data_IF_056046997737
#
_entry.id   IF_056046997737
#
_cell.length_a   1.000
_cell.length_b   1.000
_cell.length_c   1.000
_cell.angle_alpha   90.00
_cell.angle_beta   90.00
_cell.angle_gamma   90.00
#
_symmetry.space_group_name_H-M   'P 1'
#
loop_
_entity.id
_entity.type
_entity.pdbx_description
1 polymer ?
#
# COMPACT_ATOMS: atom_id res chain seq x y z
N UNK A 1 20.94 9.58 28.82
CA UNK A 1 20.41 10.83 28.70
C UNK A 1 19.27 10.73 27.66
N UNK A 2 17.95 11.43 28.16
CA UNK A 2 16.63 11.62 27.71
C UNK A 2 17.04 12.61 26.34
N UNK A 3 17.43 12.60 25.45
CA UNK A 3 17.37 13.36 24.57
C UNK A 3 15.69 14.18 24.13
N UNK A 4 16.12 15.88 24.04
CA UNK A 4 15.02 16.85 24.07
C UNK A 4 13.73 16.69 23.30
N UNK A 5 12.38 16.22 23.80
CA UNK A 5 11.21 15.96 23.36
C UNK A 5 11.11 17.31 22.05
N UNK A 6 11.81 16.72 20.74
CA UNK A 6 11.29 18.20 19.84
C UNK A 6 9.30 17.91 19.15
N UNK A 7 9.25 18.95 18.83
CA UNK A 7 7.78 18.24 18.64
C UNK A 7 7.17 17.89 17.45
N UNK A 8 8.55 17.17 16.74
CA UNK A 8 8.69 16.28 15.10
C UNK A 8 8.57 14.91 15.48
N UNK A 9 9.20 14.64 17.02
CA UNK A 9 9.41 13.17 17.43
C UNK A 9 8.42 13.61 18.43
N UNK A 10 7.27 14.18 19.50
CA UNK A 10 6.20 13.68 19.66
C UNK A 10 4.93 13.78 18.25
N UNK A 11 5.42 14.32 17.18
CA UNK A 11 4.37 13.92 16.34
C UNK A 11 4.42 12.65 15.77
N UNK A 12 5.48 12.38 15.92
CA UNK A 12 5.82 10.95 15.34
C UNK A 12 5.45 9.86 16.46
N UNK A 13 5.51 9.69 17.82
CA UNK A 13 5.16 8.74 18.69
C UNK A 13 3.18 8.92 18.79
N UNK A 14 2.96 10.05 18.69
CA UNK A 14 1.22 10.34 18.55
C UNK A 14 0.86 9.46 17.40
N UNK A 15 1.34 9.76 16.23
CA UNK A 15 0.76 8.70 14.61
C UNK A 15 1.38 7.69 15.51
N UNK A 16 1.82 6.97 15.36
CA UNK A 16 2.45 5.50 15.87
C UNK A 16 1.68 5.10 16.92
N UNK A 17 1.38 5.67 17.99
CA UNK A 17 0.54 5.66 18.97
C UNK A 17 -1.26 5.51 18.69
N UNK A 18 -1.81 6.39 17.75
CA UNK A 18 -2.88 6.58 17.27
C UNK A 18 -2.67 5.55 15.98
N UNK A 19 -2.10 4.25 15.53
CA UNK A 19 -1.73 3.10 14.39
C UNK A 19 -2.27 2.38 15.33
N UNK A 20 -2.13 2.00 16.99
CA UNK A 20 -1.72 0.76 17.41
C UNK A 20 -3.01 0.48 18.39
N UNK A 21 -4.01 1.87 18.01
CA UNK A 21 -5.22 1.53 19.32
C UNK A 21 -6.14 0.76 19.05
N UNK A 22 -6.44 0.01 17.77
CA UNK A 22 -7.37 -0.87 18.05
C UNK A 22 -6.97 -2.15 17.80
N UNK A 23 -5.61 -2.37 18.28
CA UNK A 23 -4.87 -3.41 18.44
C UNK A 23 -5.47 -4.17 19.94
N UNK A 24 -5.27 -5.85 20.03
CA UNK A 24 -5.70 -6.33 21.52
C UNK A 24 -4.20 -6.24 22.20
N UNK A 25 -4.55 -5.97 23.44
CA UNK A 25 -3.07 -5.46 24.09
C UNK A 25 -2.44 -7.03 24.19
N UNK A 26 -0.99 -6.99 24.48
CA UNK A 26 0.01 -8.22 23.93
C UNK A 26 0.31 -8.36 23.19
N UNK A 27 -0.36 -7.82 21.81
CA UNK A 27 -0.13 -8.10 20.64
C UNK A 27 1.21 -7.47 20.11
N UNK A 28 2.31 -8.56 19.15
CA UNK A 28 3.40 -8.29 18.63
C UNK A 28 3.35 -7.38 17.36
N UNK A 29 3.82 -6.21 17.83
CA UNK A 29 4.09 -5.51 16.51
C UNK A 29 5.64 -5.73 15.95
N UNK A 30 5.45 -5.60 14.41
CA UNK A 30 6.96 -5.94 13.60
C UNK A 30 6.73 -4.38 13.00
N UNK A 31 8.62 -3.56 12.74
CA UNK A 31 8.61 -2.09 12.29
C UNK A 31 9.85 -2.92 10.81
N UNK A 32 9.06 -2.44 9.78
CA UNK A 32 9.85 -2.97 8.83
C UNK A 32 11.12 -1.81 8.82
N UNK A 33 12.40 -1.94 8.84
CA UNK A 33 13.44 -1.01 8.72
C UNK A 33 14.12 -1.16 7.67
N UNK A 34 14.56 -0.28 6.40
CA UNK A 34 15.54 -0.09 5.59
C UNK A 34 16.79 0.45 6.30
N UNK A 35 17.27 1.46 7.12
CA UNK A 35 17.94 1.85 7.58
C UNK A 35 17.85 3.56 7.00
N UNK A 36 17.37 3.59 5.93
CA UNK A 36 16.33 5.37 5.49
C UNK A 36 16.03 5.77 6.86
N UNK A 37 16.02 7.21 6.60
CA UNK A 37 15.52 7.73 7.78
C UNK A 37 13.99 7.71 8.15
N UNK A 38 13.43 7.57 7.19
CA UNK A 38 11.85 7.38 7.52
C UNK A 38 11.53 6.19 8.40
N UNK A 39 12.19 5.21 8.12
CA UNK A 39 12.35 3.77 8.62
C UNK A 39 12.86 3.80 10.06
N UNK A 40 14.15 5.02 10.37
CA UNK A 40 14.71 4.64 11.59
C UNK A 40 13.45 5.51 12.43
N UNK A 41 13.29 6.72 11.98
CA UNK A 41 12.27 7.33 12.26
C UNK A 41 11.23 6.33 13.01
N UNK A 42 10.68 5.65 12.28
CA UNK A 42 9.22 4.55 12.86
C UNK A 42 9.68 3.97 13.94
N UNK A 43 10.91 3.52 13.44
CA UNK A 43 11.70 2.19 14.70
C UNK A 43 11.63 3.13 15.77
N UNK A 44 12.14 4.30 16.34
CA UNK A 44 12.72 5.21 17.26
C UNK A 44 11.24 5.75 17.99
N UNK A 45 10.20 6.17 16.74
CA UNK A 45 9.29 6.52 17.84
C UNK A 45 7.85 5.27 18.10
N UNK A 46 8.29 4.29 17.45
CA UNK A 46 7.53 2.77 18.24
C UNK A 46 8.03 2.16 18.97
N UNK A 47 9.75 1.74 19.23
CA UNK A 47 9.94 1.72 20.31
C UNK A 47 9.42 2.14 21.42
N UNK A 48 9.56 3.37 21.56
CA UNK A 48 8.73 4.40 22.08
C UNK A 48 7.25 3.75 22.97
N UNK A 49 6.35 4.26 21.88
CA UNK A 49 4.99 4.01 21.73
C UNK A 49 4.27 2.59 22.11
N UNK A 50 4.59 1.41 21.07
CA UNK A 50 4.61 -0.05 21.42
C UNK A 50 4.64 -0.18 22.83
N UNK A 51 5.40 -0.11 23.58
CA UNK A 51 5.65 -0.74 24.94
C UNK A 51 4.31 -0.02 25.57
N UNK A 52 4.38 1.34 25.52
CA UNK A 52 3.24 1.84 26.39
C UNK A 52 2.11 1.61 26.16
N UNK A 53 1.72 1.54 25.19
CA UNK A 53 0.22 0.83 24.52
C UNK A 53 0.24 -0.92 24.62
N UNK A 54 1.17 -0.95 25.60
CA UNK A 54 1.16 -2.86 26.37
C UNK A 54 1.18 -3.74 24.93
N UNK A 55 2.32 -3.15 23.68
CA UNK A 55 2.72 -3.95 22.86
C UNK A 55 3.86 -4.38 22.88
N UNK A 56 4.91 -5.54 22.35
CA UNK A 56 5.87 -5.74 21.99
C UNK A 56 6.12 -5.42 20.49
N UNK A 57 7.52 -5.03 20.46
CA UNK A 57 7.84 -4.45 19.13
C UNK A 57 9.41 -4.96 18.82
N UNK A 58 9.24 -5.49 17.34
CA UNK A 58 10.41 -5.77 17.07
C UNK A 58 10.63 -5.38 15.68
N UNK A 59 12.16 -5.22 14.99
CA UNK A 59 12.44 -5.04 13.80
C UNK A 59 13.02 -5.93 12.25
N UNK A 60 12.41 -6.13 11.44
CA UNK A 60 13.07 -6.64 10.28
C UNK A 60 13.50 -5.74 9.24
N UNK A 61 14.52 -5.95 9.53
CA UNK A 61 15.51 -5.51 7.81
C UNK A 61 15.50 -6.10 6.92
N UNK A 62 15.31 -6.08 5.75
CA UNK A 62 15.43 -6.87 4.74
C UNK A 62 16.53 -5.98 4.00
N UNK A 63 17.86 -7.52 3.39
CA UNK A 63 18.52 -7.29 2.69
C UNK A 63 17.94 -7.84 0.85
N UNK A 64 17.65 -7.03 0.57
CA UNK A 64 17.63 -7.14 -1.06
C UNK A 64 18.78 -7.64 -1.87
N UNK A 65 19.86 -8.12 -1.52
CA UNK A 65 20.79 -8.26 -1.77
C UNK A 65 21.27 -7.55 -3.79
N UNK A 66 20.71 -6.50 -3.60
CA UNK A 66 21.20 -6.38 -4.91
C UNK A 66 22.43 -5.62 -5.38
N UNK A 67 23.03 -4.54 -4.13
CA UNK A 67 24.27 -4.09 -4.76
C UNK A 67 25.34 -4.79 -3.31
N UNK A 68 26.42 -5.20 -3.87
CA UNK A 68 28.07 -4.85 -2.85
C UNK A 68 27.44 -4.36 -1.68
N UNK A 69 28.05 -4.74 -0.58
CA UNK A 69 27.98 -4.46 1.01
C UNK A 69 27.10 -4.27 1.41
N UNK A 70 25.57 -4.67 0.79
CA UNK A 70 24.62 -4.63 1.30
C UNK A 70 24.08 -5.47 2.44
N UNK A 71 24.96 -6.35 2.91
CA UNK A 71 24.75 -6.84 4.93
C UNK A 71 25.40 -6.02 5.54
N UNK A 72 26.18 -5.39 5.15
CA UNK A 72 26.55 -4.39 6.06
C UNK A 72 25.93 -3.26 6.18
N UNK A 73 25.21 -2.59 5.06
CA UNK A 73 24.22 -1.92 5.42
C UNK A 73 23.05 -1.85 5.84
N UNK A 74 22.77 -3.94 5.57
CA UNK A 74 21.94 -4.05 6.85
C UNK A 74 22.13 -4.34 8.33
N UNK A 75 23.67 -4.88 8.72
CA UNK A 75 23.85 -4.89 9.69
C UNK A 75 24.13 -3.46 10.62
N UNK A 76 24.42 -2.15 9.61
CA UNK A 76 24.29 -1.11 10.54
C UNK A 76 23.26 -0.79 10.62
N UNK A 77 22.19 -0.73 10.14
CA UNK A 77 20.37 -0.57 10.09
C UNK A 77 20.58 -1.47 11.29
N UNK A 78 20.62 -2.26 11.90
CA UNK A 78 20.29 -3.33 12.78
C UNK A 78 20.77 -2.67 14.11
N UNK A 79 22.15 -2.33 13.87
CA UNK A 79 22.54 -1.72 15.03
C UNK A 79 21.92 -0.25 15.66
N UNK A 80 21.95 0.79 14.27
CA UNK A 80 21.27 1.49 14.84
C UNK A 80 19.69 1.32 15.10
N UNK A 81 18.87 0.33 15.19
CA UNK A 81 17.34 0.12 15.92
C UNK A 81 17.49 -0.57 17.20
N UNK A 82 18.74 -1.24 17.58
CA UNK A 82 19.09 -1.53 18.88
C UNK A 82 19.73 -0.58 19.75
N UNK A 83 20.41 0.33 19.19
CA UNK A 83 20.39 2.28 19.30
C UNK A 83 19.27 2.85 19.94
N UNK A 84 18.49 2.55 19.37
CA UNK A 84 17.05 3.03 19.29
C UNK A 84 16.02 2.67 20.52
N UNK A 85 16.82 1.81 21.06
CA UNK A 85 16.02 0.75 21.98
C UNK A 85 15.16 -0.08 21.60
N UNK A 86 15.46 -0.79 20.43
CA UNK A 86 14.50 -1.93 19.80
C UNK A 86 16.05 -3.66 20.33
N UNK A 87 15.04 -4.45 21.16
CA UNK A 87 15.55 -5.29 21.75
C UNK A 87 15.62 -6.19 20.26
N UNK A 88 14.89 -7.11 20.03
CA UNK A 88 14.77 -7.76 18.62
C UNK A 88 14.58 -7.12 17.23
N UNK A 89 15.72 -7.47 16.87
CA UNK A 89 16.00 -7.06 15.61
C UNK A 89 16.55 -7.99 14.55
N UNK A 90 15.77 -8.81 13.72
CA UNK A 90 15.98 -9.33 12.80
C UNK A 90 16.41 -9.19 11.65
N UNK A 91 17.56 -9.73 10.62
CA UNK A 91 18.03 -9.50 9.41
C UNK A 91 17.72 -10.18 8.66
N UNK A 92 17.03 -10.07 7.65
CA UNK A 92 15.97 -11.39 6.56
C UNK A 92 16.58 -10.67 4.92
N UNK A 93 17.67 -11.81 4.48
CA UNK A 93 18.35 -11.88 3.66
C UNK A 93 16.83 -12.06 2.45
N UNK A 94 16.98 -11.55 1.09
CA UNK A 94 15.54 -12.61 0.04
C UNK A 94 16.78 -12.15 -0.94
N UNK A 95 16.26 -13.16 -1.98
CA UNK A 95 16.84 -13.45 -3.46
C UNK A 95 15.83 -12.68 -4.19
N UNK A 96 16.20 -11.47 -5.03
CA UNK A 96 15.17 -10.72 -5.75
C UNK A 96 15.07 -11.65 -7.25
N UNK A 97 14.37 -12.35 -7.28
CA UNK A 97 14.00 -12.97 -8.86
C UNK A 97 13.27 -11.91 -10.07
N UNK A 98 14.04 -11.65 -10.70
CA UNK A 98 13.89 -10.93 -11.85
C UNK A 98 12.76 -11.11 -12.47
N UNK A 99 11.22 -10.69 -12.52
CA UNK A 99 10.16 -10.66 -13.32
C UNK A 99 9.28 -9.63 -13.65
N UNK A 100 9.14 -8.88 -14.16
CA UNK A 100 8.52 -7.68 -14.68
C UNK A 100 9.37 -6.24 -14.25
N UNK A 101 10.41 -6.23 -13.37
CA UNK A 101 11.09 -5.21 -13.55
C UNK A 101 11.41 -5.30 -11.81
N UNK A 102 12.31 -4.57 -11.83
CA UNK A 102 13.57 -4.60 -10.28
C UNK A 102 13.11 -4.25 -9.18
N UNK A 103 12.31 -3.26 -9.54
CA UNK A 103 11.75 -2.34 -8.21
C UNK A 103 10.36 -3.11 -7.91
N UNK A 104 9.63 -3.55 -8.64
CA UNK A 104 8.06 -4.25 -8.34
C UNK A 104 8.71 -5.75 -7.92
N UNK A 105 9.63 -6.71 -8.05
CA UNK A 105 10.41 -7.71 -7.70
C UNK A 105 11.26 -7.47 -6.65
N UNK A 106 11.61 -6.43 -5.83
CA UNK A 106 12.62 -6.30 -4.97
C UNK A 106 10.71 -5.94 -3.70
N UNK A 107 10.37 -5.12 -4.27
CA UNK A 107 9.28 -4.50 -3.52
C UNK A 107 8.19 -5.75 -3.57
N UNK A 108 7.71 -7.19 -3.72
CA UNK A 108 7.42 -8.31 -3.76
C UNK A 108 7.85 -9.36 -2.95
N UNK A 109 9.34 -9.35 -3.05
CA UNK A 109 10.38 -10.22 -2.06
C UNK A 109 9.90 -9.34 -0.69
N UNK A 110 10.00 -8.28 -0.38
CA UNK A 110 10.38 -7.55 1.24
C UNK A 110 9.06 -7.58 1.51
N UNK A 111 7.84 -7.38 1.05
CA UNK A 111 6.31 -8.16 1.51
C UNK A 111 6.61 -9.32 1.76
N UNK A 112 6.60 -10.43 1.18
CA UNK A 112 6.72 -11.62 1.45
C UNK A 112 7.74 -12.23 2.76
N UNK A 113 8.68 -11.51 2.85
CA UNK A 113 9.67 -11.60 3.81
C UNK A 113 9.05 -11.30 5.42
N UNK A 114 8.39 -9.95 5.22
CA UNK A 114 8.10 -9.71 6.33
C UNK A 114 6.53 -10.06 6.43
N UNK A 115 6.15 -10.58 5.68
CA UNK A 115 4.70 -11.88 5.68
C UNK A 115 5.23 -12.53 6.31
N UNK A 116 6.18 -13.60 6.40
CA UNK A 116 6.63 -14.62 7.11
C UNK A 116 7.35 -14.60 8.13
N UNK A 117 7.99 -13.38 8.41
CA UNK A 117 8.38 -12.58 9.74
C UNK A 117 7.36 -12.58 10.69
N UNK A 118 6.12 -11.93 10.60
CA UNK A 118 4.44 -11.63 10.97
C UNK A 118 4.02 -13.28 11.47
N UNK A 119 4.09 -13.96 10.68
CA UNK A 119 3.58 -15.43 10.98
C UNK A 119 4.46 -16.15 11.51
N UNK A 120 5.68 -15.91 11.39
CA UNK A 120 6.33 -16.65 12.40
C UNK A 120 6.51 -16.39 13.94
N UNK A 121 6.18 -14.77 14.11
CA UNK A 121 6.41 -14.70 15.43
C UNK A 121 4.78 -13.86 16.01
N UNK A 122 3.52 -14.02 15.25
CA UNK A 122 2.20 -13.94 15.87
C UNK A 122 1.88 -12.62 15.88
N UNK A 123 2.71 -11.75 14.61
CA UNK A 123 2.68 -10.16 14.74
C UNK A 123 0.72 -9.97 14.04
N UNK A 124 0.39 -9.14 14.72
CA UNK A 124 -1.20 -8.44 14.53
C UNK A 124 -0.66 -7.23 13.70
N UNK A 125 0.36 -6.49 13.41
CA UNK A 125 0.82 -5.29 12.92
C UNK A 125 2.13 -5.36 12.03
N UNK A 126 2.48 -5.21 11.28
CA UNK A 126 3.96 -4.77 10.20
C UNK A 126 3.57 -2.58 10.05
N UNK A 127 4.50 -2.46 10.57
CA UNK A 127 4.60 -0.92 10.45
C UNK A 127 5.89 -0.87 9.59
N UNK A 128 4.70 0.52 8.60
CA UNK A 128 5.76 0.96 7.06
C UNK A 128 5.97 2.36 7.58
N UNK A 129 6.85 2.84 7.22
CA UNK A 129 7.47 4.31 7.02
C UNK A 129 7.11 5.35 5.84
N UNK A 130 5.79 4.94 5.51
CA UNK A 130 5.25 5.56 4.13
C UNK A 130 5.11 7.00 4.91
N UNK A 131 5.28 8.11 3.90
CA UNK A 131 5.14 9.63 4.14
C UNK A 131 3.64 9.94 3.61
N UNK A 132 4.00 11.43 3.87
CA UNK A 132 2.83 11.95 2.97
C UNK A 132 3.27 12.42 1.44
N UNK A 133 4.39 12.60 1.06
CA UNK A 133 4.92 12.99 -0.23
C UNK A 133 4.84 11.42 -0.60
N UNK A 134 4.99 10.45 -0.73
CA UNK A 134 5.00 9.01 -0.94
C UNK A 134 3.84 8.86 -0.78
N UNK A 135 2.19 9.16 -0.78
CA UNK A 135 1.15 9.25 -0.44
C UNK A 135 0.93 9.97 -2.34
N UNK A 136 1.70 11.21 -2.30
CA UNK A 136 1.45 12.83 -3.34
C UNK A 136 2.13 11.44 -4.87
N UNK A 137 3.04 11.12 -4.57
CA UNK A 137 4.04 10.39 -5.33
C UNK A 137 3.44 9.10 -6.16
N UNK A 138 2.43 8.16 -5.06
CA UNK A 138 1.80 7.29 -5.76
C UNK A 138 0.26 7.57 -6.36
N UNK A 139 -0.52 8.78 -5.93
CA UNK A 139 -1.31 9.66 -6.60
C UNK A 139 -1.00 9.90 -7.98
N UNK A 140 -0.25 10.29 -8.64
CA UNK A 140 0.73 11.10 -9.63
C UNK A 140 1.32 9.80 -10.84
N UNK A 141 1.99 8.51 -9.69
CA UNK A 141 2.24 7.50 -10.70
C UNK A 141 0.94 6.61 -10.97
N UNK A 142 -0.29 6.62 -10.53
CA UNK A 142 -1.46 6.18 -11.16
C UNK A 142 -2.25 6.87 -11.62
N UNK A 143 -2.52 8.38 -11.70
CA UNK A 143 -2.76 8.99 -12.33
C UNK A 143 -2.44 9.65 -13.74
N UNK A 144 -1.32 8.97 -13.99
CA UNK A 144 -0.06 8.85 -15.42
C UNK A 144 -0.70 7.56 -16.43
N UNK A 145 -0.85 6.43 -15.06
CA UNK A 145 -1.54 5.42 -15.58
C UNK A 145 -3.65 5.16 -16.14
N UNK A 146 -3.83 6.34 -16.15
CA UNK A 146 -5.13 6.48 -16.17
C UNK A 146 -5.77 5.95 -15.17
N UNK A 147 -5.47 5.86 -13.91
CA UNK A 147 -6.26 4.98 -12.85
C UNK A 147 -8.25 5.14 -12.29
N UNK A 148 -8.45 4.45 -12.25
CA UNK A 148 -9.89 4.64 -11.75
C UNK A 148 -10.06 5.16 -10.24
N UNK A 149 -10.93 5.55 -9.35
CA UNK A 149 -11.08 6.55 -8.36
C UNK A 149 -10.35 5.59 -7.07
N UNK A 150 -10.88 4.22 -7.10
CA UNK A 150 -10.02 3.15 -6.45
C UNK A 150 -8.31 3.02 -6.31
N UNK A 151 -8.05 2.87 -7.19
CA UNK A 151 -6.43 3.41 -7.53
C UNK A 151 -6.24 4.34 -7.31
N UNK A 152 -6.40 5.64 -7.31
CA UNK A 152 -6.34 6.88 -7.06
C UNK A 152 -6.29 7.34 -5.57
N UNK A 153 -6.89 6.69 -5.12
CA UNK A 153 -6.86 6.85 -3.61
C UNK A 153 -5.82 6.14 -2.42
N UNK A 154 -4.81 5.81 -3.27
CA UNK A 154 -3.54 5.81 -3.45
C UNK A 154 -3.48 4.39 -1.87
N UNK A 155 -2.79 4.95 -1.07
CA UNK A 155 -2.04 3.53 -0.33
C UNK A 155 -3.52 3.91 1.12
N UNK A 156 -3.48 2.82 2.02
CA UNK A 156 -4.42 2.88 3.09
C UNK A 156 -3.69 3.08 4.13
N UNK A 157 -3.32 4.03 5.29
CA UNK A 157 -3.37 3.54 6.49
C UNK A 157 -3.21 2.47 7.68
N UNK A 158 -4.45 1.65 7.72
CA UNK A 158 -4.66 0.44 7.90
C UNK A 158 -4.80 -0.60 6.39
N UNK A 159 -4.41 -1.51 6.37
CA UNK A 159 -4.88 -2.69 4.98
C UNK A 159 -4.23 -3.97 5.78
N UNK A 160 -5.48 -4.28 6.66
CA UNK A 160 -4.95 -6.12 7.29
C UNK A 160 -3.66 -5.52 8.09
N UNK A 161 -2.26 -6.52 7.81
CA UNK A 161 -1.10 -6.36 8.43
C UNK A 161 -0.82 -4.89 8.71
N UNK A 162 -0.67 -4.39 7.58
CA UNK A 162 0.05 -3.16 7.15
C UNK A 162 -0.39 -2.35 7.56
N UNK A 163 0.20 -0.84 8.79
CA UNK A 163 -0.26 -0.24 9.05
C UNK A 163 1.23 0.79 8.03
N UNK A 164 0.59 2.06 7.95
CA UNK A 164 1.46 3.26 7.84
C UNK A 164 1.33 4.32 8.52
N UNK A 165 2.09 4.81 9.63
CA UNK A 165 1.91 5.93 10.76
C UNK A 165 1.64 6.90 10.11
N UNK A 166 2.61 7.38 8.89
CA UNK A 166 3.32 8.31 8.93
C UNK A 166 2.72 9.27 7.30
N UNK A 167 1.87 8.42 6.66
CA UNK A 167 0.98 8.74 5.61
C UNK A 167 0.41 9.96 5.55
N UNK A 168 -0.02 10.95 6.87
CA UNK A 168 -0.43 12.30 6.98
C UNK A 168 0.61 13.43 7.37
N UNK A 169 1.98 12.36 7.93
CA UNK A 169 3.55 13.59 8.34
C UNK A 169 3.81 13.94 7.80
N UNK A 170 4.34 15.02 7.20
CA UNK A 170 5.17 15.70 5.98
C UNK A 170 6.84 15.10 6.07
N UNK A 171 7.68 14.43 5.09
CA UNK A 171 9.11 14.13 5.09
C UNK A 171 9.65 14.92 5.87
N UNK A 172 9.84 16.08 5.59
CA UNK A 172 10.71 17.20 6.88
C UNK A 172 10.21 16.41 8.09
N UNK A 173 9.09 16.94 8.30
CA UNK A 173 8.95 16.06 10.17
C UNK A 173 9.45 15.03 10.08
N UNK A 174 9.67 13.72 9.66
CA UNK A 174 10.01 12.90 9.79
C UNK A 174 11.21 12.84 10.00
N UNK A 175 12.49 13.29 8.79
CA UNK A 175 13.36 13.43 8.81
C UNK A 175 13.90 14.24 9.96
N UNK A 176 13.36 15.39 10.63
CA UNK A 176 13.83 15.81 11.73
C UNK A 176 13.22 15.07 12.58
N UNK A 177 12.80 14.91 13.21
CA UNK A 177 12.42 13.52 14.27
C UNK A 177 13.68 12.27 14.31
N UNK A 178 13.84 12.17 13.28
CA UNK A 178 14.70 10.96 12.68
C UNK A 178 16.14 11.23 13.54
N UNK A 179 16.53 12.59 13.10
CA UNK A 179 18.02 13.38 13.24
C UNK A 179 17.94 13.84 14.83
N UNK A 180 16.70 13.65 15.45
CA UNK A 180 16.45 14.51 16.85
C UNK A 180 16.62 12.84 17.62
N UNK A 181 16.32 11.92 17.23
CA UNK A 181 16.36 10.24 17.77
C UNK A 181 17.78 10.08 17.95
N UNK A 182 18.54 10.20 16.50
CA UNK A 182 19.42 9.27 16.45
C UNK A 182 20.39 9.61 17.32
N UNK A 183 21.58 9.06 17.74
CA UNK A 183 22.94 9.24 18.17
C UNK A 183 23.92 10.39 17.27
N UNK A 184 24.33 11.83 18.00
CA UNK A 184 25.21 12.64 16.79
C UNK A 184 26.13 11.58 16.29
N UNK A 185 26.81 10.53 16.16
CA UNK A 185 27.70 10.22 15.85
C UNK A 185 27.33 9.14 14.48
N UNK A 186 25.77 8.96 14.73
CA UNK A 186 25.10 8.06 13.49
C UNK A 186 24.27 8.94 12.64
N UNK A 187 24.56 8.24 11.41
CA UNK A 187 23.28 8.63 10.16
C UNK A 187 22.12 7.73 9.83
N UNK A 188 21.52 8.32 9.28
CA UNK A 188 20.58 7.47 8.73
C UNK A 188 21.89 6.63 7.15
N UNK A 189 21.32 5.81 6.49
CA UNK A 189 22.00 5.48 5.25
C UNK A 189 21.22 6.31 4.61
N UNK A 190 21.45 6.65 3.05
CA UNK A 190 21.31 7.04 2.27
C UNK A 190 20.93 6.83 0.91
N UNK A 191 20.56 5.73 0.13
CA UNK A 191 20.53 4.90 -0.86
C UNK A 191 20.67 5.62 -1.92
N UNK A 192 22.17 5.19 -3.12
CA UNK A 192 21.84 5.86 -4.03
C UNK A 192 20.73 5.90 -5.14
N UNK A 193 20.17 4.93 -5.48
CA UNK A 193 18.76 4.41 -5.70
C UNK A 193 17.99 5.47 -5.67
N UNK A 194 17.98 6.32 -4.67
CA UNK A 194 16.71 7.28 -3.97
C UNK A 194 16.89 8.71 -5.54
N UNK A 195 18.10 8.61 -5.64
CA UNK A 195 18.36 9.85 -6.55
C UNK A 195 18.82 9.25 -8.06
N UNK A 196 18.56 8.15 -8.30
CA UNK A 196 18.72 7.19 -10.17
C UNK A 196 17.77 7.79 -10.52
N UNK A 197 17.12 8.44 -11.80
CA UNK A 197 16.01 9.02 -12.48
C UNK A 197 15.84 7.87 -13.31
N UNK A 198 16.18 6.76 -13.26
CA UNK A 198 15.51 5.61 -14.04
C UNK A 198 14.55 5.07 -13.52
N UNK A 199 14.08 5.69 -12.00
CA UNK A 199 13.46 5.20 -11.34
C UNK A 199 12.29 5.99 -11.48
N UNK A 200 11.06 5.40 -12.01
CA UNK A 200 9.78 6.47 -12.30
C UNK A 200 9.29 7.31 -10.36
N UNK A 201 9.58 6.74 -9.58
CA UNK A 201 9.60 7.75 -8.18
C UNK A 201 10.31 8.65 -7.92
N UNK A 202 11.22 8.31 -8.80
CA UNK A 202 12.17 9.66 -8.74
C UNK A 202 12.10 10.50 -9.32
N UNK A 203 12.12 10.22 -10.41
CA UNK A 203 11.48 11.04 -11.50
C UNK A 203 10.05 12.41 -10.76
N UNK A 204 8.98 11.01 -10.32
CA UNK A 204 7.78 12.05 -9.98
C UNK A 204 7.69 12.79 -8.56
N UNK A 205 9.08 12.61 -7.90
CA UNK A 205 9.71 13.34 -6.38
C UNK A 205 9.92 14.54 -7.24
N UNK A 206 10.82 15.15 -8.47
CA UNK A 206 11.35 15.78 -8.69
C UNK A 206 10.20 16.68 -9.49
N UNK A 207 9.26 16.04 -9.97
CA UNK A 207 8.08 16.70 -10.65
C UNK A 207 7.02 17.42 -9.72
N UNK A 208 7.18 16.88 -8.74
CA UNK A 208 6.12 17.50 -7.18
C UNK A 208 6.66 18.41 -6.98
N UNK A 209 8.25 18.78 -6.61
CA UNK A 209 9.30 19.92 -6.07
C UNK A 209 8.92 20.99 -7.46
N UNK A 210 8.86 20.61 -8.73
CA UNK A 210 8.84 21.61 -9.60
C UNK A 210 7.07 22.06 -9.69
N UNK A 211 6.28 21.12 -9.39
CA UNK A 211 4.59 21.53 -9.59
C UNK A 211 4.14 22.50 -8.51
N UNK A 212 4.93 22.62 -7.17
CA UNK A 212 4.64 24.05 -6.13
C UNK A 212 5.58 24.49 -6.39
N UNK A 213 6.38 24.66 -7.30
CA UNK A 213 6.73 25.79 -7.90
C UNK A 213 5.68 26.95 -9.35
N UNK A 214 5.19 26.05 -9.87
CA UNK A 214 4.00 26.47 -10.64
C UNK A 214 3.15 26.88 -10.20
N UNK A 215 2.22 25.89 -9.79
CA UNK A 215 0.68 25.82 -9.28
C UNK A 215 0.94 26.49 -8.07
N UNK A 216 1.87 26.84 -7.08
CA UNK A 216 1.61 27.45 -5.15
C UNK A 216 1.95 25.80 -4.58
N UNK A 217 2.41 26.45 -3.48
CA UNK A 217 2.79 25.40 -2.11
C UNK A 217 1.19 24.76 -1.69
N UNK A 218 1.76 23.70 -1.81
CA UNK A 218 0.04 22.79 -0.74
C UNK A 218 -0.09 21.69 -2.18
N UNK A 219 0.57 21.56 -2.98
CA UNK A 219 -0.03 20.47 -4.63
C UNK A 219 0.38 19.07 -3.36
N UNK A 220 1.62 18.90 -2.63
CA UNK A 220 1.20 17.86 -1.28
C UNK A 220 0.10 17.18 -0.99
N UNK A 221 -0.39 18.39 -0.29
CA UNK A 221 -1.48 18.20 0.48
C UNK A 221 -2.43 18.41 -0.55
N UNK A 222 -3.13 18.86 -1.25
CA UNK A 222 -4.24 18.81 -2.59
C UNK A 222 -3.85 17.43 -2.85
N UNK A 223 -3.33 16.74 -3.58
CA UNK A 223 -3.21 14.99 -4.12
C UNK A 223 -3.37 14.35 -2.91
N UNK A 224 -2.83 14.79 -1.45
CA UNK A 224 -3.36 13.76 -1.05
C UNK A 224 -4.88 13.81 -0.18
N UNK A 225 -5.36 14.95 0.10
CA UNK A 225 -6.95 15.30 0.20
C UNK A 225 -7.51 14.65 -0.83
N UNK A 226 -7.40 14.88 -2.04
CA UNK A 226 -8.10 13.98 -2.89
C UNK A 226 -8.26 12.34 -2.86
N UNK A 227 -6.79 12.27 -2.81
CA UNK A 227 -7.11 10.05 -2.32
C UNK A 227 -7.75 10.07 -1.39
N UNK A 228 -7.88 10.94 -0.11
CA UNK A 228 -8.75 10.44 0.75
C UNK A 228 -10.12 10.31 0.27
N UNK A 229 -10.49 11.49 0.00
CA UNK A 229 -11.86 11.73 -0.65
C UNK A 229 -12.37 10.87 -1.54
N UNK A 230 -11.53 10.53 -2.50
CA UNK A 230 -11.46 9.20 -3.69
C UNK A 230 -11.98 7.71 -3.19
N UNK A 231 -11.42 7.79 -1.57
CA UNK A 231 -11.06 6.68 -0.83
C UNK A 231 -12.68 6.49 -0.17
N UNK A 232 -13.23 7.65 0.03
CA UNK A 232 -14.03 7.64 1.03
C UNK A 232 -15.60 7.21 -0.31
N UNK A 233 -15.74 7.52 -1.48
CA UNK A 233 -16.18 7.55 -2.60
C UNK A 233 -16.08 6.25 -2.82
N UNK A 234 -15.17 5.73 -3.16
CA UNK A 234 -14.85 4.48 -3.76
C UNK A 234 -15.49 3.73 -2.04
N UNK A 235 -15.13 3.56 -1.06
CA UNK A 235 -15.39 2.48 -0.39
C UNK A 235 -16.75 2.95 -0.56
N UNK A 236 -18.15 3.85 -0.27
CA UNK A 236 -19.20 3.51 -0.23
C UNK A 236 -19.92 3.30 -1.49
N UNK A 237 -18.84 3.76 -2.46
CA UNK A 237 -19.67 2.60 -3.64
C UNK A 237 -19.03 1.38 -3.63
N UNK A 238 -18.14 0.46 -3.25
CA UNK A 238 -18.14 -0.88 -2.88
C UNK A 238 -18.62 -1.49 -2.17
N UNK A 239 -19.24 -0.85 -0.91
CA UNK A 239 -20.26 -1.04 -0.14
C UNK A 239 -21.66 -1.30 -0.84
N UNK A 240 -21.74 -0.40 -1.92
CA UNK A 240 -23.54 -0.35 -2.65
C UNK A 240 -23.28 -1.82 -3.67
N UNK A 241 -22.09 -1.86 -4.45
CA UNK A 241 -21.88 -3.13 -5.20
C UNK A 241 -21.77 -4.13 -4.41
N UNK A 242 -21.56 -4.32 -3.30
CA UNK A 242 -21.50 -5.79 -2.56
C UNK A 242 -23.28 -6.21 -2.27
N UNK A 243 -23.60 -5.46 -1.69
CA UNK A 243 -25.14 -5.12 -1.49
C UNK A 243 -25.86 -5.41 -2.54
N UNK A 244 -25.86 -4.68 -3.68
CA UNK A 244 -26.11 -5.29 -4.77
C UNK A 244 -26.31 -6.64 -5.42
N UNK A 245 -24.78 -6.62 -5.95
CA UNK A 245 -24.28 -8.85 -5.49
C UNK A 245 -25.11 -9.32 -5.03
N UNK A 246 -25.32 -9.18 -3.64
CA UNK A 246 -26.30 -9.82 -2.76
C UNK A 246 -27.70 -10.10 -3.22
N UNK A 247 -28.23 -9.01 -3.73
CA UNK A 247 -29.48 -9.17 -3.90
C UNK A 247 -29.98 -9.62 -5.14
N UNK A 248 -28.59 -9.69 -6.23
CA UNK A 248 -29.23 -10.39 -7.42
C UNK A 248 -29.69 -11.74 -7.18
N UNK A 249 -30.05 -12.69 -8.35
CA UNK A 249 -30.98 -13.87 -8.60
C UNK A 249 -30.05 -14.72 -8.97
N UNK A 250 -28.96 -15.45 -8.27
CA UNK A 250 -27.77 -16.19 -8.95
C UNK A 250 -28.81 -17.47 -8.71
N UNK A 251 -28.61 -18.20 -10.24
CA UNK A 251 -29.55 -19.63 -10.41
C UNK A 251 -28.42 -20.57 -10.52
N UNK A 252 -29.08 -21.60 -10.33
CA UNK A 252 -28.29 -23.22 -10.07
C UNK A 252 -27.16 -23.42 -11.29
N UNK A 253 -27.07 -22.39 -12.20
CA UNK A 253 -25.80 -22.91 -13.07
C UNK A 253 -24.97 -21.50 -12.91
N UNK A 254 -24.88 -20.92 -11.91
CA UNK A 254 -24.07 -19.88 -11.38
C UNK A 254 -23.81 -18.65 -12.48
N UNK A 255 -25.37 -18.51 -12.74
CA UNK A 255 -25.50 -17.30 -14.03
C UNK A 255 -26.53 -15.81 -13.32
N UNK A 256 -26.16 -14.86 -13.82
CA UNK A 256 -26.56 -13.49 -13.59
C UNK A 256 -27.75 -13.12 -14.81
N UNK A 257 -28.93 -12.34 -14.55
CA UNK A 257 -29.82 -12.26 -14.99
C UNK A 257 -29.36 -10.89 -15.60
N UNK A 258 -28.94 -10.08 -17.06
CA UNK A 258 -28.61 -9.09 -17.87
C UNK A 258 -29.16 -8.35 -17.43
N UNK A 259 -30.89 -8.46 -17.12
CA UNK A 259 -31.64 -6.89 -17.20
C UNK A 259 -31.57 -6.87 -16.02
N UNK A 260 -31.54 -7.45 -14.93
CA UNK A 260 -31.38 -7.15 -13.59
C UNK A 260 -30.19 -6.33 -13.65
N UNK A 261 -29.00 -6.78 -14.22
CA UNK A 261 -27.50 -5.52 -13.96
C UNK A 261 -27.29 -4.69 -14.71
N UNK A 262 -28.54 -4.93 -16.20
CA UNK A 262 -28.61 -3.30 -16.92
C UNK A 262 -29.21 -2.25 -16.23
N UNK A 263 -30.15 -2.22 -15.28
CA UNK A 263 -30.30 -1.46 -14.27
C UNK A 263 -29.50 -1.04 -13.18
N UNK A 264 -28.86 -1.81 -12.88
CA UNK A 264 -28.17 -0.91 -11.98
C UNK A 264 -27.13 0.41 -12.99
N UNK A 265 -26.87 1.29 -12.03
CA UNK A 265 -26.50 2.34 -11.97
C UNK A 265 -24.61 1.99 -12.61
N UNK A 266 -24.42 2.42 -13.85
CA UNK A 266 -22.70 1.93 -14.34
C UNK A 266 -21.52 1.96 -12.89
N UNK A 267 -21.54 2.85 -12.32
CA UNK A 267 -20.81 2.88 -11.41
C UNK A 267 -20.49 1.52 -10.28
N UNK A 268 -21.90 1.02 -10.35
CA UNK A 268 -22.44 -0.20 -9.37
C UNK A 268 -21.88 -1.52 -10.06
N UNK A 269 -22.41 -1.16 -11.72
CA UNK A 269 -22.54 -2.57 -12.42
C UNK A 269 -21.29 -2.75 -12.52
N UNK A 270 -20.55 -1.90 -12.98
CA UNK A 270 -19.06 -2.18 -13.01
C UNK A 270 -18.17 -2.81 -12.27
N UNK A 271 -18.63 -2.38 -11.08
CA UNK A 271 -17.96 -3.00 -9.92
C UNK A 271 -18.59 -4.31 -9.26
N UNK A 272 -20.13 -4.34 -9.53
CA UNK A 272 -20.36 -5.81 -9.56
C UNK A 272 -20.06 -7.05 -10.62
N UNK A 273 -19.56 -6.65 -11.85
CA UNK A 273 -18.92 -7.83 -12.61
C UNK A 273 -17.55 -7.33 -12.17
N UNK A 274 -16.99 -6.70 -11.88
CA UNK A 274 -15.50 -6.99 -10.86
C UNK A 274 -15.83 -7.99 -9.85
N UNK A 275 -16.48 -7.92 -9.27
CA UNK A 275 -16.41 -8.89 -8.20
C UNK A 275 -16.83 -10.52 -8.39
N UNK A 276 -17.75 -10.32 -9.59
CA UNK A 276 -18.28 -11.75 -10.44
C UNK A 276 -16.54 -12.26 -10.78
N UNK A 277 -15.99 -11.36 -11.35
CA UNK A 277 -14.83 -11.91 -12.38
C UNK A 277 -13.68 -12.61 -10.44
N UNK A 278 -13.85 -11.87 -9.94
CA UNK A 278 -12.91 -12.04 -8.90
C UNK A 278 -13.29 -13.52 -7.98
N UNK A 279 -15.14 -13.48 -7.82
CA UNK A 279 -14.91 -14.96 -7.47
C UNK A 279 -14.83 -15.93 -7.84
N UNK A 280 -14.81 -15.98 -9.08
CA UNK A 280 -14.90 -17.19 -10.51
C UNK A 280 -13.02 -17.50 -10.53
N UNK A 281 -12.92 -16.70 -9.69
CA UNK A 281 -10.99 -16.63 -9.72
C UNK A 281 -10.02 -16.14 -10.31
N UNK A 282 -10.57 -15.00 -11.44
CA UNK A 282 -9.73 -13.82 -12.26
C UNK A 282 -8.92 -13.29 -11.41
N UNK A 283 -7.48 -13.50 -11.80
CA UNK A 283 -6.24 -12.60 -10.65
C UNK A 283 -6.64 -11.23 -10.73
N UNK A 284 -6.72 -10.74 -9.87
CA UNK A 284 -6.76 -8.84 -9.40
C UNK A 284 -6.19 -7.98 -9.99
N UNK A 285 -4.89 -8.32 -10.49
CA UNK A 285 -3.79 -7.32 -10.80
C UNK A 285 -3.99 -7.54 -12.50
N UNK A 286 -4.27 -8.63 -13.02
CA UNK A 286 -4.21 -8.67 -14.05
C UNK A 286 -5.53 -8.52 -14.64
N UNK A 287 -7.00 -7.85 -14.42
CA UNK A 287 -8.38 -7.71 -14.13
C UNK A 287 -8.38 -6.33 -14.28
N UNK A 288 -8.03 -5.87 -15.80
CA UNK A 288 -8.04 -4.00 -15.90
C UNK A 288 -9.41 -4.15 -16.59
N UNK A 289 -9.84 -2.63 -16.62
CA UNK A 289 -10.90 -1.26 -17.33
C UNK A 289 -11.31 -2.07 -18.64
N UNK A 290 -10.40 -2.45 -19.09
CA UNK A 290 -10.60 -2.99 -20.42
C UNK A 290 -11.62 -4.21 -20.25
N UNK A 291 -11.46 -5.13 -20.11
CA UNK A 291 -12.06 -6.62 -19.25
C UNK A 291 -13.47 -6.41 -18.99
N UNK A 292 -13.37 -5.24 -17.65
CA UNK A 292 -14.97 -4.53 -17.10
C UNK A 292 -15.69 -4.09 -18.21
N UNK A 293 -15.55 -3.31 -19.19
CA UNK A 293 -15.89 -2.49 -20.21
C UNK A 293 -16.02 -3.57 -21.20
N UNK A 294 -15.52 -4.87 -21.72
CA UNK A 294 -16.07 -5.72 -22.16
C UNK A 294 -17.06 -6.77 -21.86
N UNK A 295 -17.18 -6.72 -20.78
CA UNK A 295 -18.19 -7.50 -20.10
C UNK A 295 -20.10 -6.38 -19.94
N UNK A 296 -19.73 -5.43 -19.60
CA UNK A 296 -20.63 -4.51 -19.18
C UNK A 296 -20.89 -4.42 -20.92
N UNK A 297 -20.23 -4.25 -21.57
CA UNK A 297 -21.07 -3.87 -23.57
C UNK A 297 -21.80 -5.67 -23.14
N UNK A 298 -21.79 -6.50 -23.26
CA UNK A 298 -22.43 -7.58 -23.41
C UNK A 298 -23.73 -7.72 -22.75
N UNK A 299 -23.73 -6.67 -21.81
CA UNK A 299 -25.14 -6.35 -20.73
C UNK A 299 -25.67 -5.44 -21.87
N UNK A 300 -25.02 -3.83 -21.93
CA UNK A 300 -26.09 -2.69 -21.94
C UNK A 300 -26.01 -2.19 -23.47
N UNK A 301 -24.98 -3.10 -24.60
CA UNK A 301 -24.90 -2.88 -25.89
C UNK A 301 -24.82 -4.29 -26.80
N UNK A 302 -25.56 -5.19 -26.55
CA UNK A 302 -25.56 -6.80 -27.11
C UNK A 302 -26.08 -6.41 -28.12
N UNK A 303 -25.06 -7.44 -29.11
CA UNK A 303 -25.42 -7.69 -30.54
C UNK A 303 -25.15 -8.99 -31.13
N UNK A 304 -24.92 -9.62 -30.13
CA UNK A 304 -24.32 -11.08 -30.71
C UNK A 304 -23.16 -11.54 -30.60
N UNK A 305 -22.10 -10.82 -29.91
CA UNK A 305 -20.60 -10.67 -29.07
C UNK A 305 -20.66 -12.14 -28.70
N UNK A 306 -19.10 -12.72 -29.01
CA UNK A 306 -19.03 -14.04 -27.90
C UNK A 306 -18.44 -14.01 -26.96
N UNK A 307 -17.57 -14.80 -26.38
CA UNK A 307 -17.81 -14.62 -25.04
C UNK A 307 -16.45 -13.85 -25.06
N UNK A 308 -16.02 -12.52 -23.39
CA UNK A 308 -15.12 -12.13 -23.22
C UNK A 308 -14.07 -12.72 -22.82
N UNK A 309 -12.71 -12.60 -23.13
CA UNK A 309 -11.46 -13.42 -22.34
C UNK A 309 -11.24 -13.07 -21.05
N UNK A 310 -10.89 -13.32 -20.26
CA UNK A 310 -10.45 -12.63 -19.23
C UNK A 310 -9.24 -13.22 -18.95
N UNK A 311 -8.37 -12.67 -17.73
CA UNK A 311 -7.13 -13.38 -17.19
C UNK A 311 -7.57 -14.68 -16.10
N UNK A 312 -6.94 -15.78 -16.18
CA UNK A 312 -7.17 -16.88 -14.93
C UNK A 312 -7.57 -17.73 -16.31
N UNK A 313 -7.55 -18.11 -17.57
CA UNK A 313 -7.97 -18.63 -18.26
C UNK A 313 -9.50 -18.55 -18.30
N UNK A 314 -10.20 -17.88 -18.14
CA UNK A 314 -11.61 -17.52 -17.79
C UNK A 314 -12.23 -17.09 -19.01
N UNK A 315 -13.71 -17.14 -19.23
CA UNK A 315 -14.55 -16.46 -20.30
C UNK A 315 -16.02 -15.51 -19.61
N UNK A 316 -16.36 -15.06 -19.84
CA UNK A 316 -17.44 -14.28 -20.06
C UNK A 316 -18.59 -14.33 -21.10
N UNK A 317 -19.24 -15.23 -21.13
CA UNK A 317 -20.01 -15.49 -22.28
C UNK A 317 -21.54 -15.06 -21.79
N UNK A 318 -22.36 -14.32 -22.75
CA UNK A 318 -23.85 -14.22 -22.46
C UNK A 318 -24.85 -15.35 -23.28
N UNK A 319 -25.56 -16.17 -22.83
CA UNK A 319 -26.18 -16.74 -23.44
C UNK A 319 -27.75 -17.05 -22.80
N UNK A 320 -28.91 -16.73 -23.89
CA UNK A 320 -30.10 -16.53 -23.39
C UNK A 320 -30.25 -15.47 -22.45
N UNK A 321 -30.09 -14.20 -22.48
CA UNK A 321 -29.93 -12.85 -21.57
C UNK A 321 -29.23 -13.08 -20.13
N UNK A 322 -28.66 -14.04 -19.88
CA UNK A 322 -27.88 -14.29 -19.25
C UNK A 322 -26.21 -14.35 -19.05
N UNK A 323 -25.57 -13.88 -18.17
CA UNK A 323 -24.29 -13.85 -18.02
C UNK A 323 -23.73 -15.31 -17.00
N UNK A 324 -22.34 -15.55 -17.52
CA UNK A 324 -21.60 -16.39 -16.89
C UNK A 324 -20.19 -15.77 -16.68
N UNK A 325 -19.27 -16.32 -15.61
CA UNK A 325 -17.97 -16.03 -15.62
C UNK A 325 -17.31 -17.69 -15.15
N UNK A 326 -16.80 -18.47 -16.40
CA UNK A 326 -16.19 -19.84 -16.14
C UNK A 326 -14.79 -19.85 -17.01
#
# INVERSE_FOLDING_TARGET
>A
MLRAETPEVVTLRTAVTASLRDLAAGSPVIVACSGGPDSLALVGAAAWAAPRAGHTVSVVVVDHALQSGSDEIASRAAQLCHELGVVRVDVMRVDVIAGGGLEAAARDARYSALQASADAQGATAVLLGHTREDQAETVLLRLSRGSGARSLSAMRAVNGLWRRPFLDVPRATVHAACAAMLPDTARAWHDPHNEDERFARVRVRRLLDGLDDGLGAGVVLGLTRSAEQLRDDADALDDLANRALASLTLDSADTWDCDELAVLPRAIRTRVLRLICLRAGSPADALGWEHIQSIDALICDWHGQGSVALPGALGAPRVCGRLSVT
#
